data_IF_841788051859
#
_entry.id   IF_841788051859
#
_cell.length_a   1.000
_cell.length_b   1.000
_cell.length_c   1.000
_cell.angle_alpha   90.00
_cell.angle_beta   90.00
_cell.angle_gamma   90.00
#
_symmetry.space_group_name_H-M   'P 1'
#
loop_
_entity.id
_entity.type
_entity.pdbx_description
1 polymer ?
#
# COMPACT_ATOMS: atom_id res chain seq x y z
N UNK A 1 11.03 -22.08 69.21
CA UNK A 1 11.07 -20.89 68.67
C UNK A 1 11.10 -20.88 67.32
N UNK A 2 10.10 -21.49 66.81
CA UNK A 2 10.12 -21.65 64.95
C UNK A 2 9.79 -20.65 64.19
N UNK A 3 10.63 -20.00 63.61
CA UNK A 3 10.06 -18.78 62.83
C UNK A 3 9.69 -19.18 61.77
N UNK A 4 8.73 -19.31 61.12
CA UNK A 4 7.50 -19.78 59.79
C UNK A 4 8.24 -18.66 58.68
N UNK A 5 8.96 -18.65 58.02
CA UNK A 5 9.29 -17.76 56.57
C UNK A 5 7.76 -18.34 55.89
N UNK A 6 7.19 -17.14 55.72
CA UNK A 6 6.15 -17.54 54.53
C UNK A 6 6.87 -16.95 53.17
N UNK A 7 7.21 -18.06 52.48
CA UNK A 7 7.36 -17.36 50.87
C UNK A 7 6.69 -17.34 50.13
N UNK A 8 6.07 -15.91 49.57
CA UNK A 8 4.71 -15.44 48.56
C UNK A 8 5.39 -15.94 47.29
N UNK A 9 5.43 -16.78 46.45
CA UNK A 9 5.55 -17.12 45.78
C UNK A 9 4.51 -16.22 44.48
N UNK A 10 5.28 -14.90 43.69
CA UNK A 10 4.75 -13.90 42.69
C UNK A 10 4.06 -14.51 41.91
N UNK A 11 2.96 -15.31 41.29
CA UNK A 11 2.58 -15.50 39.99
C UNK A 11 2.41 -14.45 39.02
N UNK A 12 3.70 -14.14 38.60
CA UNK A 12 3.83 -13.08 37.14
C UNK A 12 3.05 -14.17 35.98
N UNK A 13 1.69 -13.33 36.08
CA UNK A 13 0.94 -13.87 34.63
C UNK A 13 1.11 -13.10 33.68
N UNK A 14 1.65 -13.97 32.73
CA UNK A 14 2.35 -12.90 31.77
C UNK A 14 1.24 -13.18 30.80
N UNK A 15 -0.05 -12.10 30.35
CA UNK A 15 -0.85 -11.90 29.61
C UNK A 15 -0.33 -11.18 28.09
N UNK A 16 -0.39 -12.74 27.18
CA UNK A 16 -0.13 -12.68 25.82
C UNK A 16 -1.33 -12.04 25.20
N UNK A 17 -1.44 -10.99 25.15
CA UNK A 17 -2.51 -10.19 24.18
C UNK A 17 -2.58 -11.14 22.95
N UNK A 18 -3.49 -11.46 22.34
CA UNK A 18 -3.82 -12.00 20.49
C UNK A 18 -3.55 -10.80 20.19
N UNK A 19 -2.82 -10.69 19.57
CA UNK A 19 -2.64 -9.62 17.91
C UNK A 19 -4.26 -9.76 17.25
N UNK A 20 -5.16 -9.36 17.69
CA UNK A 20 -6.32 -9.58 16.96
C UNK A 20 -6.43 -9.17 16.04
N UNK A 21 -6.82 -10.09 14.61
CA UNK A 21 -7.10 -9.74 13.43
C UNK A 21 -8.06 -8.77 13.19
N UNK A 22 -7.98 -7.87 12.71
CA UNK A 22 -8.94 -6.94 12.36
C UNK A 22 -9.85 -7.42 10.80
N UNK A 23 -11.13 -7.39 10.78
CA UNK A 23 -12.02 -7.33 9.92
C UNK A 23 -11.50 -6.85 8.36
N UNK A 24 -11.86 -7.82 7.57
CA UNK A 24 -11.05 -7.12 5.94
C UNK A 24 -11.75 -6.26 5.68
N UNK A 25 -11.37 -5.42 5.00
CA UNK A 25 -11.90 -3.97 4.59
C UNK A 25 -13.06 -4.57 2.84
N UNK A 26 -13.83 -4.14 2.81
CA UNK A 26 -14.00 -4.01 1.26
C UNK A 26 -13.55 -3.49 0.43
N UNK A 27 -13.51 -4.61 -0.79
CA UNK A 27 -12.61 -3.83 -2.14
C UNK A 27 -13.78 -2.50 -2.58
N UNK A 28 -13.42 -1.38 -1.67
CA UNK A 28 -14.00 -0.39 -2.24
C UNK A 28 -13.43 1.59 -2.06
N UNK A 29 -12.86 1.77 -2.86
CA UNK A 29 -12.20 3.23 -2.20
C UNK A 29 -13.51 4.51 -1.65
N UNK A 30 -13.08 4.13 -0.06
CA UNK A 30 -14.32 5.40 0.13
C UNK A 30 -13.71 6.99 0.61
N UNK A 31 -13.81 7.63 -0.85
CA UNK A 31 -13.73 9.22 -0.87
C UNK A 31 -14.52 9.72 -0.51
N UNK A 32 -15.26 9.19 0.85
CA UNK A 32 -15.92 10.41 1.46
C UNK A 32 -14.97 10.88 3.00
N UNK A 33 -14.11 9.70 2.91
CA UNK A 33 -13.24 10.54 3.98
C UNK A 33 -12.63 11.84 3.74
N UNK A 34 -12.69 12.49 2.99
CA UNK A 34 -11.71 13.49 2.55
C UNK A 34 -12.52 14.78 2.67
N UNK A 35 -11.90 15.55 2.95
CA UNK A 35 -12.28 17.24 2.84
C UNK A 35 -12.12 17.33 1.33
N UNK A 36 -12.98 18.51 0.94
CA UNK A 36 -13.06 18.79 -0.58
C UNK A 36 -11.34 19.20 -1.35
N UNK A 37 -10.37 19.71 -0.21
CA UNK A 37 -9.11 20.00 -0.49
C UNK A 37 -7.79 18.67 -0.35
N UNK A 38 -8.75 18.23 0.59
CA UNK A 38 -7.92 16.84 0.41
C UNK A 38 -8.29 15.68 -0.69
N UNK A 39 -9.47 15.72 -1.23
CA UNK A 39 -9.86 14.94 -2.21
C UNK A 39 -9.02 15.37 -3.65
N UNK A 40 -9.04 16.89 -3.97
CA UNK A 40 -8.43 17.41 -4.95
C UNK A 40 -6.83 17.10 -4.89
N UNK A 41 -5.97 17.28 -3.93
CA UNK A 41 -5.04 16.58 -3.84
C UNK A 41 -4.76 15.03 -4.06
N UNK A 42 -5.25 14.57 -3.43
CA UNK A 42 -5.71 13.16 -3.86
C UNK A 42 -5.71 12.82 -5.69
N UNK A 43 -6.58 13.60 -6.45
CA UNK A 43 -6.85 13.12 -7.48
C UNK A 43 -5.66 13.91 -8.23
N UNK A 44 -5.26 14.94 -8.05
CA UNK A 44 -4.14 15.56 -8.68
C UNK A 44 -3.02 15.17 -8.84
N UNK A 45 -2.60 14.40 -7.43
CA UNK A 45 -1.59 13.57 -6.71
C UNK A 45 -1.38 11.76 -8.08
N UNK A 46 -2.77 11.38 -7.36
CA UNK A 46 -2.92 10.16 -8.29
C UNK A 46 -2.95 10.52 -10.17
N UNK A 47 -3.70 11.37 -10.59
CA UNK A 47 -3.21 11.86 -12.08
C UNK A 47 -1.99 11.96 -12.65
N UNK A 48 -1.22 12.41 -12.17
CA UNK A 48 -0.09 12.66 -11.99
C UNK A 48 1.21 11.57 -11.96
N UNK A 49 0.77 10.65 -11.18
CA UNK A 49 1.29 9.51 -10.85
C UNK A 49 0.57 8.78 -11.96
N UNK A 50 0.01 8.40 -12.34
CA UNK A 50 -0.52 7.52 -13.43
C UNK A 50 -0.11 7.80 -14.80
N UNK A 51 0.13 8.87 -14.83
CA UNK A 51 0.59 9.60 -16.18
C UNK A 51 2.28 9.21 -16.45
N UNK A 52 2.52 8.96 -15.44
CA UNK A 52 4.24 9.36 -15.15
C UNK A 52 4.66 7.53 -15.21
N UNK A 53 3.76 6.26 -15.53
CA UNK A 53 4.05 5.26 -14.91
C UNK A 53 4.73 4.87 -16.85
N UNK A 54 5.63 4.20 -17.18
CA UNK A 54 6.39 3.93 -18.15
C UNK A 54 5.91 2.54 -18.42
N UNK A 55 6.08 1.76 -17.30
CA UNK A 55 6.00 0.29 -17.42
C UNK A 55 5.40 -0.60 -16.09
N UNK A 56 4.75 -1.37 -16.50
CA UNK A 56 4.18 -2.25 -15.49
C UNK A 56 4.35 -3.44 -15.78
N UNK A 57 4.54 -3.95 -14.71
CA UNK A 57 5.04 -5.24 -14.09
C UNK A 57 3.99 -6.02 -13.17
N UNK A 58 3.55 -6.60 -14.11
CA UNK A 58 2.74 -7.92 -13.02
C UNK A 58 3.63 -8.98 -11.89
N UNK A 59 2.71 -9.04 -10.73
CA UNK A 59 3.14 -10.07 -9.59
C UNK A 59 2.22 -10.91 -9.32
N UNK A 60 2.33 -11.33 -8.37
CA UNK A 60 1.86 -12.29 -8.00
C UNK A 60 0.22 -12.02 -7.38
N UNK A 61 0.29 -11.03 -6.50
CA UNK A 61 -0.40 -10.44 -5.47
C UNK A 61 -0.82 -8.71 -6.26
N UNK A 62 -0.72 -8.51 -6.99
CA UNK A 62 -0.59 -7.03 -7.85
C UNK A 62 -0.02 -6.88 -8.94
N UNK A 63 0.56 -5.35 -9.06
CA UNK A 63 1.20 -4.91 -9.70
C UNK A 63 2.59 -4.18 -9.54
N UNK A 64 3.92 -3.96 -10.14
CA UNK A 64 4.93 -2.82 -9.72
C UNK A 64 4.89 -2.03 -11.01
N UNK A 65 5.13 -0.62 -10.96
CA UNK A 65 4.71 0.51 -11.72
C UNK A 65 6.24 1.27 -11.82
N UNK A 66 7.07 1.19 -12.84
CA UNK A 66 8.53 1.72 -13.28
C UNK A 66 7.62 3.12 -13.06
N UNK A 67 8.25 4.57 -12.52
CA UNK A 67 7.32 5.58 -12.70
C UNK A 67 8.88 6.81 -13.08
N UNK A 68 8.68 7.80 -14.30
CA UNK A 68 9.67 8.47 -14.63
C UNK A 68 9.23 9.56 -13.20
N UNK A 69 10.57 9.54 -12.85
CA UNK A 69 10.60 10.51 -11.94
C UNK A 69 11.09 11.94 -12.19
N UNK A 70 11.22 11.82 -13.31
CA UNK A 70 11.32 13.47 -14.04
C UNK A 70 9.44 14.20 -14.47
N UNK A 71 8.99 13.22 -14.14
CA UNK A 71 7.35 13.33 -14.52
C UNK A 71 6.81 13.79 -13.26
N UNK A 72 6.95 12.91 -12.28
CA UNK A 72 6.36 12.70 -10.81
C UNK A 72 7.70 12.48 -9.84
N UNK A 73 8.21 13.26 -9.48
CA UNK A 73 9.04 13.34 -7.95
C UNK A 73 8.60 12.23 -6.78
N UNK A 74 9.46 11.80 -6.24
CA UNK A 74 9.34 10.33 -5.10
C UNK A 74 8.21 10.92 -3.94
N UNK A 75 8.17 12.59 -3.92
CA UNK A 75 7.60 13.13 -3.02
C UNK A 75 6.11 13.22 -3.44
N UNK A 76 6.01 13.35 -4.24
CA UNK A 76 4.47 13.05 -5.39
C UNK A 76 4.12 11.87 -5.13
N UNK A 77 4.70 10.89 -5.27
CA UNK A 77 4.25 9.11 -5.50
C UNK A 77 4.00 9.08 -3.54
N UNK A 78 4.82 9.40 -3.15
CA UNK A 78 4.69 9.77 -1.59
C UNK A 78 2.95 9.85 -1.02
N UNK A 79 3.37 11.63 -1.69
CA UNK A 79 1.56 12.08 -0.97
C UNK A 79 0.25 10.92 -1.46
N UNK A 80 0.73 10.70 -2.93
CA UNK A 80 -0.26 10.04 -3.37
C UNK A 80 -0.50 8.45 -2.58
N UNK A 81 0.58 7.25 -2.18
CA UNK A 81 0.67 6.38 -1.23
C UNK A 81 -0.23 6.44 0.00
N UNK A 82 0.46 8.13 0.75
CA UNK A 82 -0.40 8.41 2.04
C UNK A 82 -1.73 8.86 2.25
N UNK A 83 -2.43 9.41 0.67
CA UNK A 83 -3.62 9.53 0.65
C UNK A 83 -4.53 7.81 0.18
N UNK A 84 -4.04 7.42 -0.64
CA UNK A 84 -4.40 6.56 -1.30
C UNK A 84 -4.87 5.20 0.23
N UNK A 85 -3.99 5.16 0.90
CA UNK A 85 -4.26 4.21 1.76
C UNK A 85 -5.19 4.17 3.08
N UNK A 86 -5.28 5.67 2.89
CA UNK A 86 -6.54 6.16 3.69
C UNK A 86 -8.05 5.65 3.32
N UNK A 87 -8.20 5.93 1.80
CA UNK A 87 -9.49 5.35 1.18
C UNK A 87 -9.33 4.02 0.78
N UNK A 88 -8.80 3.79 0.27
CA UNK A 88 -8.58 2.18 -0.09
C UNK A 88 -7.43 1.21 0.83
N UNK A 89 -7.42 0.86 2.41
CA UNK A 89 -7.31 0.23 3.45
C UNK A 89 -6.34 -0.80 2.62
N UNK A 90 -7.04 -1.73 1.94
CA UNK A 90 -6.57 -2.77 1.56
C UNK A 90 -4.98 -3.42 0.54
N UNK A 91 -4.86 -1.78 0.30
CA UNK A 91 -3.62 -1.80 -0.46
C UNK A 91 -2.09 -1.90 0.34
N UNK A 92 -1.13 -2.81 0.41
CA UNK A 92 0.05 -2.81 0.45
C UNK A 92 1.15 -2.16 -0.39
N UNK A 93 1.72 -0.92 0.00
CA UNK A 93 2.50 -0.06 -1.18
C UNK A 93 3.80 -0.77 -0.56
N UNK A 94 5.04 -0.61 -1.55
CA UNK A 94 5.99 -0.63 -1.63
C UNK A 94 6.76 0.44 -2.75
N UNK A 95 7.82 1.14 -1.97
CA UNK A 95 8.31 2.28 -2.65
C UNK A 95 9.93 1.95 -2.56
N UNK A 96 10.60 1.92 -4.09
CA UNK A 96 11.68 1.24 -4.40
C UNK A 96 12.32 2.07 -5.10
N UNK A 97 13.23 2.97 -4.31
CA UNK A 97 14.84 3.97 -5.22
C UNK A 97 15.70 3.16 -5.28
N UNK A 98 16.14 3.25 -6.63
CA UNK A 98 17.29 2.82 -6.97
C UNK A 98 18.15 4.09 -7.01
N UNK A 99 19.63 3.85 -6.33
CA UNK A 99 20.45 4.79 -6.35
C UNK A 99 21.07 5.81 -7.17
N UNK A 100 21.26 4.35 -8.07
CA UNK A 100 22.70 4.46 -9.67
C UNK A 100 21.48 4.77 -10.84
N UNK A 101 20.95 4.93 -11.10
CA UNK A 101 19.80 4.74 -12.23
C UNK A 101 18.92 5.79 -12.21
N UNK A 102 18.28 5.99 -10.74
CA UNK A 102 17.31 6.95 -10.62
C UNK A 102 16.05 6.30 -10.90
N UNK A 103 15.78 5.09 -10.94
CA UNK A 103 14.28 4.22 -11.15
C UNK A 103 13.62 4.49 -9.93
N UNK A 104 12.42 4.89 -10.39
CA UNK A 104 11.46 4.42 -8.53
C UNK A 104 10.23 3.56 -9.30
N UNK A 105 10.35 2.76 -8.65
CA UNK A 105 9.52 1.58 -8.38
C UNK A 105 8.09 1.38 -6.99
N UNK A 106 7.06 1.71 -7.70
CA UNK A 106 5.69 1.47 -7.21
C UNK A 106 4.98 0.31 -6.77
N UNK A 107 5.08 -0.67 -6.19
CA UNK A 107 4.85 -1.69 -6.14
C UNK A 107 2.84 -1.48 -5.37
N UNK A 108 2.01 -1.94 -6.06
CA UNK A 108 0.56 -2.10 -5.14
C UNK A 108 0.32 -3.37 -5.30
N UNK A 109 -0.08 -4.13 -4.34
CA UNK A 109 -0.57 -5.46 -4.44
C UNK A 109 -1.54 -5.81 -2.74
N UNK A 110 -1.86 -6.54 -2.19
CA UNK A 110 -2.27 -7.38 -0.91
C UNK A 110 -3.08 -8.64 -1.40
N UNK A 111 -4.13 -8.70 -0.57
CA UNK A 111 -5.05 -10.20 -0.18
C UNK A 111 -5.63 -10.26 -1.53
N UNK A 112 -5.46 -11.66 -1.87
CA UNK A 112 -6.45 -12.11 -2.75
C UNK A 112 -7.73 -11.32 -3.40
N UNK A 113 -7.93 -10.88 -4.67
CA UNK A 113 -8.39 -10.26 -5.06
C UNK A 113 -8.44 -8.66 -5.67
N UNK A 114 -7.30 -8.23 -4.88
CA UNK A 114 -6.71 -6.96 -4.92
C UNK A 114 -6.12 -6.93 -6.14
N UNK A 115 -5.10 -7.82 -6.36
CA UNK A 115 -4.74 -7.73 -8.51
C UNK A 115 -6.27 -7.59 -9.01
N UNK A 116 -6.86 -8.17 -9.06
CA UNK A 116 -7.94 -7.60 -10.15
C UNK A 116 -8.66 -6.46 -9.73
N UNK A 117 -8.35 -6.29 -8.88
CA UNK A 117 -9.49 -4.72 -8.53
C UNK A 117 -8.79 -3.94 -9.19
N UNK A 118 -7.20 -3.99 -8.47
CA UNK A 118 -6.38 -3.17 -9.38
C UNK A 118 -6.78 -2.74 -11.41
N UNK A 119 -6.52 -4.56 -11.86
CA UNK A 119 -6.71 -4.25 -13.07
C UNK A 119 -7.93 -3.80 -13.78
N UNK A 120 -9.11 -3.29 -12.91
CA UNK A 120 -10.46 -3.12 -12.91
C UNK A 120 -10.46 -1.66 -12.99
N UNK A 121 -9.62 -1.03 -11.89
CA UNK A 121 -10.01 0.40 -11.14
C UNK A 121 -9.03 1.30 -11.72
N UNK A 122 -7.77 0.69 -12.41
CA UNK A 122 -6.90 1.90 -12.76
C UNK A 122 -7.13 1.62 -14.51
N UNK A 123 -8.23 2.17 -15.20
CA UNK A 123 -8.04 2.29 -16.34
C UNK A 123 -7.31 3.11 -17.05
N UNK A 124 -6.80 3.99 -16.78
CA UNK A 124 -5.52 5.01 -17.28
C UNK A 124 -4.28 4.21 -17.71
N UNK A 125 -3.88 2.88 -17.19
CA UNK A 125 -2.95 1.86 -17.18
C UNK A 125 -3.86 0.58 -17.81
N UNK A 126 -4.76 0.05 -18.10
CA UNK A 126 -5.06 -1.05 -18.94
C UNK A 126 -4.18 -1.21 -20.62
N UNK A 127 -4.05 -0.36 -21.23
CA UNK A 127 -2.77 -0.73 -22.46
C UNK A 127 -1.86 -1.20 -21.74
N UNK A 128 -1.18 -0.51 -20.73
CA UNK A 128 -0.36 -0.76 -19.94
C UNK A 128 0.26 -2.61 -19.63
N UNK A 129 -1.09 -2.68 -18.29
CA UNK A 129 -1.31 -3.92 -18.02
C UNK A 129 -0.98 -5.25 -19.32
N UNK A 130 -1.77 -4.50 -20.45
CA UNK A 130 -2.05 -5.80 -21.83
C UNK A 130 -0.67 -6.06 -22.39
N UNK A 131 0.29 -5.15 -22.04
CA UNK A 131 1.97 -4.96 -22.54
C UNK A 131 2.89 -5.60 -21.25
N UNK A 132 2.83 -5.47 -20.47
CA UNK A 132 3.28 -5.95 -19.07
C UNK A 132 3.21 -7.20 -19.07
N UNK A 133 1.79 -7.93 -19.36
CA UNK A 133 2.03 -9.41 -19.27
C UNK A 133 2.80 -10.36 -20.77
N UNK A 134 3.62 -9.66 -21.44
CA UNK A 134 4.29 -10.01 -22.69
C UNK A 134 5.81 -10.59 -22.53
N UNK A 135 5.75 -9.75 -21.30
CA UNK A 135 7.47 -9.79 -20.98
C UNK A 135 7.53 -10.82 -20.60
N UNK A 136 8.16 -12.13 -21.21
CA UNK A 136 8.68 -13.05 -20.33
C UNK A 136 10.08 -13.55 -19.99
#
# INVERSE_FOLDING_TARGET
MTHNKLVVAAVVLLVSSPCQAQPKSAFACNLKIFQPEERKRWRESLDQVMSSVLVVRELSNGYALQIDSSRASVVRVAEWVDLERKCCPFFDFQVDLHGEDGTVCLSLTGRDGVKQFIAMDFTSLQDKFAKGSRVK
#
